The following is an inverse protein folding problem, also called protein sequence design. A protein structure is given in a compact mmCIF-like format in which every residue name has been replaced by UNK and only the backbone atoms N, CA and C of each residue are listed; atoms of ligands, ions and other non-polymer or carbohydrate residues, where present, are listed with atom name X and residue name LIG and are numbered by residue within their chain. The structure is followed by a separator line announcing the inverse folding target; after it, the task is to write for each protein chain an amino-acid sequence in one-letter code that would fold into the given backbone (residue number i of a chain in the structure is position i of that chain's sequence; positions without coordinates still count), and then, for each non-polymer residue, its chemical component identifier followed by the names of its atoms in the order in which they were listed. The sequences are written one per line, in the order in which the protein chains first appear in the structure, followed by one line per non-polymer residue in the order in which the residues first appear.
data_IF_684239865007
#
_entry.id   IF_684239865007
#
_cell.length_a   1.000
_cell.length_b   1.000
_cell.length_c   1.000
_cell.angle_alpha   90.00
_cell.angle_beta   90.00
_cell.angle_gamma   90.00
#
_symmetry.space_group_name_H-M   'P 1'
#
loop_
_entity.id
_entity.type
_entity.pdbx_description
1 polymer ?
#
# COMPACT_ATOMS: atom_id res chain seq x y z
N UNK A 1 0.69 13.93 -12.79
CA UNK A 1 2.41 14.26 -12.77
C UNK A 1 2.46 14.89 -11.80
N UNK A 2 3.51 14.46 -11.37
CA UNK A 2 4.77 15.51 -10.07
C UNK A 2 5.20 16.20 -10.63
N UNK A 3 4.96 17.74 -10.69
CA UNK A 3 6.05 18.80 -11.26
C UNK A 3 6.26 19.35 -9.80
N UNK A 4 7.31 20.06 -9.80
CA UNK A 4 8.12 20.46 -8.72
C UNK A 4 7.54 19.76 -7.09
N UNK A 5 7.30 18.71 -6.79
CA UNK A 5 7.02 17.89 -5.40
C UNK A 5 5.82 18.17 -5.51
N UNK A 6 4.84 18.78 -6.43
CA UNK A 6 3.42 18.88 -6.03
C UNK A 6 2.92 18.32 -7.23
N UNK A 7 1.53 17.32 -6.98
CA UNK A 7 0.70 16.66 -7.62
C UNK A 7 -0.25 17.73 -9.22
N UNK A 8 0.12 17.76 -10.13
CA UNK A 8 -0.82 18.71 -11.00
C UNK A 8 -1.73 17.68 -11.48
N UNK A 9 -3.02 17.81 -12.23
CA UNK A 9 -3.36 17.37 -12.52
C UNK A 9 -3.16 17.26 -14.01
N UNK A 10 -3.08 16.82 -15.53
CA UNK A 10 -2.38 16.68 -16.53
C UNK A 10 -3.73 15.63 -17.45
N UNK A 11 -4.96 16.77 -18.10
CA UNK A 11 -6.15 16.27 -18.94
C UNK A 11 -5.18 15.70 -19.57
N UNK A 12 -5.61 14.27 -20.36
CA UNK A 12 -5.52 13.20 -21.38
C UNK A 12 -6.73 13.11 -22.61
N UNK A 13 -6.26 12.64 -23.23
CA UNK A 13 -7.70 12.40 -24.09
C UNK A 13 -7.79 10.78 -23.60
N UNK A 14 -9.07 10.62 -23.95
CA UNK A 14 -9.38 8.88 -23.70
C UNK A 14 -9.74 8.59 -25.19
N UNK A 15 -9.04 7.12 -25.09
CA UNK A 15 -8.16 6.59 -26.53
C UNK A 15 -9.54 6.01 -26.95
N UNK A 16 -9.76 5.03 -25.52
CA UNK A 16 -10.51 3.29 -26.04
C UNK A 16 -12.01 4.03 -24.92
N UNK A 17 -12.73 3.05 -24.57
CA UNK A 17 -13.36 2.32 -23.60
C UNK A 17 -14.11 0.98 -23.52
N UNK A 18 -13.88 0.30 -22.17
CA UNK A 18 -14.53 -1.06 -22.27
C UNK A 18 -15.09 -1.02 -21.61
N UNK A 19 -16.09 -2.18 -21.88
CA UNK A 19 -16.58 -2.93 -20.99
C UNK A 19 -16.97 -4.04 -20.64
N UNK A 20 -17.47 -4.41 -19.41
CA UNK A 20 -17.03 -5.83 -19.16
C UNK A 20 -18.80 -6.11 -18.45
N UNK A 21 -19.19 -7.31 -18.63
CA UNK A 21 -19.73 -7.93 -17.33
C UNK A 21 -18.92 -8.37 -16.56
N UNK A 22 -19.36 -8.45 -14.95
CA UNK A 22 -18.54 -9.33 -13.99
C UNK A 22 -20.02 -9.69 -12.61
N UNK A 23 -19.43 -10.53 -12.32
CA UNK A 23 -19.72 -11.17 -10.72
C UNK A 23 -19.81 -10.87 -9.53
N UNK A 24 -18.64 -10.18 -9.38
CA UNK A 24 -18.69 -9.32 -8.13
C UNK A 24 -17.66 -7.92 -8.51
N UNK A 25 -18.15 -6.88 -7.44
CA UNK A 25 -17.16 -5.88 -7.44
C UNK A 25 -17.10 -5.80 -5.75
N UNK A 26 -16.19 -4.29 -5.15
CA UNK A 26 -16.20 -3.93 -4.09
C UNK A 26 -16.52 -2.66 -3.59
N UNK A 27 -17.14 -2.51 -3.07
CA UNK A 27 -17.80 -1.23 -2.53
C UNK A 27 -16.74 -0.56 -1.11
N UNK A 28 -15.64 0.10 -1.58
CA UNK A 28 -14.47 0.47 -1.07
C UNK A 28 -14.84 1.64 -0.36
N UNK A 29 -14.85 2.16 0.42
CA UNK A 29 -15.36 3.34 1.58
C UNK A 29 -13.90 4.03 2.03
N UNK A 30 -13.27 4.84 2.21
CA UNK A 30 -12.67 6.00 2.54
C UNK A 30 -12.83 6.89 3.36
N UNK A 31 -12.02 7.42 3.53
CA UNK A 31 -11.87 8.66 4.91
C UNK A 31 -11.08 9.90 4.42
N UNK A 32 -11.60 10.44 3.98
CA UNK A 32 -10.56 11.52 3.87
C UNK A 32 -9.68 12.42 5.03
N UNK A 33 -8.53 13.59 4.97
CA UNK A 33 -7.94 13.65 6.06
C UNK A 33 -8.68 15.08 6.32
N UNK A 34 -10.10 15.48 5.68
CA UNK A 34 -10.92 16.55 6.12
C UNK A 34 -11.84 16.20 6.94
N UNK A 35 -12.05 14.22 7.15
CA UNK A 35 -13.33 13.80 7.50
C UNK A 35 -14.65 13.98 6.54
N UNK A 36 -14.03 13.75 5.14
CA UNK A 36 -15.44 13.76 4.13
C UNK A 36 -15.32 11.70 3.94
N UNK A 37 -16.33 11.65 3.59
CA UNK A 37 -16.38 10.27 3.50
C UNK A 37 -16.80 9.93 1.65
N UNK A 38 -16.44 8.93 1.26
CA UNK A 38 -16.94 8.51 -0.37
C UNK A 38 -16.96 7.16 -0.51
N UNK A 39 -17.27 6.75 -1.37
CA UNK A 39 -17.15 5.16 -1.45
C UNK A 39 -16.99 5.25 -3.30
N UNK A 40 -15.79 4.06 -3.85
CA UNK A 40 -15.80 3.70 -5.58
C UNK A 40 -16.50 2.47 -5.44
N UNK A 41 -16.98 2.09 -6.17
CA UNK A 41 -17.09 0.83 -6.79
C UNK A 41 -16.37 0.26 -7.67
N UNK A 42 -15.71 -0.94 -7.72
CA UNK A 42 -14.38 -0.90 -8.27
C UNK A 42 -14.78 -2.99 -8.38
N UNK A 43 -13.83 -3.79 -9.70
CA UNK A 43 -13.63 -4.77 -9.67
C UNK A 43 -12.33 -5.26 -8.94
N UNK A 44 -12.46 -6.19 -8.50
CA UNK A 44 -11.37 -6.77 -7.16
C UNK A 44 -10.19 -6.64 -7.58
N UNK A 45 -9.88 -6.59 -9.29
CA UNK A 45 -8.48 -6.69 -9.76
C UNK A 45 -7.62 -5.26 -10.15
N UNK A 46 -9.31 -4.58 -10.23
CA UNK A 46 -8.75 -3.03 -9.76
C UNK A 46 -7.30 -2.21 -9.33
N UNK A 47 -6.52 -1.93 -10.04
CA UNK A 47 -5.40 -1.65 -9.31
C UNK A 47 -5.07 -0.32 -8.88
N UNK A 48 -5.34 0.24 -7.45
CA UNK A 48 -5.29 1.46 -6.69
C UNK A 48 -3.45 1.82 -6.59
N UNK A 49 -3.41 3.13 -6.56
CA UNK A 49 -2.31 3.73 -5.96
C UNK A 49 -1.86 3.74 -4.67
N UNK A 50 -1.31 2.65 -4.09
CA UNK A 50 -1.04 2.86 -2.39
C UNK A 50 0.53 3.77 -2.31
N UNK A 51 0.26 4.80 -1.69
CA UNK A 51 1.15 5.71 -1.63
C UNK A 51 2.47 5.34 -0.77
N UNK A 52 1.81 4.41 0.50
CA UNK A 52 2.99 3.87 1.27
C UNK A 52 3.78 3.00 0.63
N UNK A 53 3.68 2.15 -0.04
CA UNK A 53 4.35 1.09 -0.99
C UNK A 53 5.13 1.42 -2.14
N UNK A 54 4.51 3.17 -2.76
CA UNK A 54 4.81 3.32 -3.78
C UNK A 54 4.58 2.66 -5.29
N UNK A 55 3.45 2.07 -5.48
CA UNK A 55 2.79 0.75 -5.46
C UNK A 55 1.29 0.71 -6.32
N UNK A 56 1.20 -0.08 -7.37
CA UNK A 56 -0.33 -0.25 -7.68
C UNK A 56 -0.93 -1.66 -7.16
N UNK A 57 -1.67 -1.82 -6.06
CA UNK A 57 -2.36 -2.88 -5.78
C UNK A 57 -3.46 -3.13 -6.29
N UNK A 58 -4.02 -4.39 -6.15
CA UNK A 58 -5.47 -4.44 -6.04
C UNK A 58 -6.10 -4.38 -5.05
N UNK A 59 -7.54 -3.85 -5.79
CA UNK A 59 -8.62 -3.52 -4.50
C UNK A 59 -9.08 -4.74 -3.74
N UNK A 60 -8.64 -6.43 -4.12
CA UNK A 60 -9.26 -7.12 -3.28
C UNK A 60 -7.78 -7.75 -2.63
N UNK A 61 -6.17 -6.65 -2.65
CA UNK A 61 -5.74 -6.73 -1.80
C UNK A 61 -5.27 -5.75 -0.58
N UNK A 62 -5.85 -4.60 -0.47
CA UNK A 62 -6.23 -3.75 0.47
C UNK A 62 -6.74 -4.34 1.69
N UNK A 63 -6.31 -3.61 3.04
CA UNK A 63 -7.82 -3.53 4.17
C UNK A 63 -7.48 -2.49 4.74
N UNK A 64 -8.16 -2.18 5.79
CA UNK A 64 -8.27 -1.37 6.56
C UNK A 64 -7.22 -0.46 7.08
N UNK A 65 -7.12 0.73 7.01
CA UNK A 65 -6.28 1.73 7.31
C UNK A 65 -5.00 1.87 6.30
N UNK A 66 -5.44 1.19 4.82
CA UNK A 66 -4.52 1.47 3.61
C UNK A 66 -4.42 2.94 3.36
N UNK A 67 -3.47 3.52 3.05
CA UNK A 67 -4.02 5.04 2.21
C UNK A 67 -3.95 5.04 0.50
N UNK A 68 -4.83 5.84 0.41
CA UNK A 68 -5.23 5.99 -1.14
C UNK A 68 -4.57 7.64 -1.36
N UNK A 69 -4.09 7.88 -2.49
CA UNK A 69 -3.53 9.08 -3.31
C UNK A 69 -5.10 9.54 -4.07
N UNK A 70 -5.36 11.01 -3.73
CA UNK A 70 -6.35 11.88 -3.68
C UNK A 70 -5.81 12.74 -4.92
N UNK A 71 -6.75 13.30 -5.85
CA UNK A 71 -6.74 14.15 -7.02
C UNK A 71 -6.22 15.64 -6.53
N UNK A 72 -6.10 15.81 -5.69
CA UNK A 72 -5.77 17.33 -4.77
C UNK A 72 -3.73 17.01 -4.13
N UNK A 73 -3.52 15.38 -3.81
CA UNK A 73 -2.60 15.41 -3.70
C UNK A 73 -2.48 14.63 -1.71
N UNK A 74 -3.89 15.15 -1.26
CA UNK A 74 -3.67 14.37 -0.26
C UNK A 74 -4.36 12.98 0.08
N UNK A 75 -3.99 12.55 1.13
CA UNK A 75 -4.09 10.99 1.65
C UNK A 75 -5.09 10.49 2.05
N UNK A 76 -6.37 9.71 1.59
CA UNK A 76 -7.82 9.14 2.11
C UNK A 76 -6.87 8.01 2.58
N UNK A 77 -8.01 7.73 3.67
CA UNK A 77 -7.37 5.98 4.66
C UNK A 77 -8.90 4.84 4.36
N UNK A 78 -8.96 3.99 3.95
CA UNK A 78 -9.49 2.71 3.80
C UNK A 78 -10.41 2.46 4.73
N UNK A 79 -11.73 2.99 5.29
CA UNK A 79 -12.32 2.16 6.30
C UNK A 79 -13.01 1.03 6.25
N UNK A 80 -13.66 1.15 4.96
CA UNK A 80 -14.32 -0.46 4.73
C UNK A 80 -14.18 -0.93 3.73
N UNK A 81 -13.76 -2.07 3.44
CA UNK A 81 -14.09 -3.16 2.25
C UNK A 81 -15.62 -4.33 2.24
N UNK A 82 -16.45 -3.78 0.70
CA UNK A 82 -17.49 -4.47 1.08
C UNK A 82 -17.47 -5.03 -0.19
N UNK A 83 -17.41 -6.96 -0.36
CA UNK A 83 -17.77 -7.48 -1.22
C UNK A 83 -19.14 -7.59 -1.81
N UNK A 84 -19.81 -7.40 -2.81
CA UNK A 84 -21.39 -8.10 -3.59
C UNK A 84 -20.84 -8.53 -5.21
N UNK A 85 -21.57 -9.66 -4.89
CA UNK A 85 -22.20 -10.86 -6.12
C UNK A 85 -23.10 -10.05 -6.60
N UNK A 86 -23.24 -10.37 -8.19
CA UNK A 86 -24.53 -9.74 -8.39
C UNK A 86 -24.19 -9.88 -10.20
N UNK A 87 -24.96 -9.46 -10.81
CA UNK A 87 -24.45 -8.65 -12.52
C UNK A 87 -24.14 -7.40 -12.30
N UNK A 88 -22.53 -6.79 -13.00
CA UNK A 88 -22.35 -5.77 -12.73
C UNK A 88 -21.76 -5.32 -13.98
N UNK A 89 -22.35 -4.31 -15.09
CA UNK A 89 -21.66 -3.50 -15.88
C UNK A 89 -20.57 -2.77 -15.56
N UNK A 90 -19.04 -3.21 -15.87
CA UNK A 90 -18.52 -2.27 -15.28
C UNK A 90 -17.25 -1.99 -16.84
N UNK A 91 -17.03 -0.39 -16.30
CA UNK A 91 -16.00 0.66 -17.41
C UNK A 91 -14.53 0.71 -17.18
N UNK A 92 -13.84 0.53 -17.99
CA UNK A 92 -12.62 0.92 -18.19
C UNK A 92 -12.31 1.89 -19.39
N UNK A 93 -11.05 2.86 -19.06
CA UNK A 93 -10.70 3.82 -19.69
C UNK A 93 -9.69 3.43 -20.40
N UNK A 94 -8.94 3.71 -21.36
CA UNK A 94 -7.32 4.01 -22.20
C UNK A 94 -7.46 5.17 -22.31
N UNK A 95 -6.29 5.51 -21.56
CA UNK A 95 -6.04 7.24 -21.29
C UNK A 95 -4.78 7.38 -22.58
N UNK A 96 -4.17 8.11 -23.18
CA UNK A 96 -3.38 8.84 -23.81
C UNK A 96 -1.96 9.04 -22.42
N UNK A 97 -0.70 8.07 -23.69
CA UNK A 97 0.50 8.35 -22.97
C UNK A 97 0.90 7.81 -21.43
N UNK A 98 -0.53 7.89 -20.41
CA UNK A 98 -0.46 7.32 -19.52
C UNK A 98 -1.68 6.04 -18.88
N UNK A 99 -1.30 5.12 -18.48
CA UNK A 99 -1.71 3.94 -18.02
C UNK A 99 -2.36 4.40 -16.45
N UNK A 100 -2.89 5.57 -15.95
CA UNK A 100 -3.58 6.02 -15.19
C UNK A 100 -4.53 7.46 -14.83
N UNK A 101 -5.34 7.40 -14.22
CA UNK A 101 -6.36 8.44 -14.03
C UNK A 101 -7.20 8.25 -12.57
N UNK A 102 -7.70 9.68 -12.37
CA UNK A 102 -8.26 9.72 -11.00
C UNK A 102 -9.82 9.14 -11.37
N UNK A 103 -10.50 8.36 -10.33
CA UNK A 103 -11.80 7.61 -10.21
C UNK A 103 -12.80 8.28 -9.53
N UNK A 104 -13.42 8.87 -9.74
CA UNK A 104 -14.57 9.57 -9.27
C UNK A 104 -15.50 8.57 -8.27
N UNK A 105 -15.57 8.95 -6.93
CA UNK A 105 -16.42 7.67 -6.41
C UNK A 105 -17.85 8.05 -6.79
N UNK A 106 -19.16 7.22 -6.05
CA UNK A 106 -20.44 7.24 -6.61
C UNK A 106 -20.58 8.19 -5.47
N UNK A 107 -21.29 9.50 -5.97
CA UNK A 107 -21.65 10.24 -5.33
C UNK A 107 -20.83 11.51 -5.45
N UNK A 108 -21.16 12.45 -4.63
CA UNK A 108 -19.99 13.27 -4.24
C UNK A 108 -18.60 12.67 -3.17
N UNK A 109 -17.48 13.26 -3.97
CA UNK A 109 -16.91 13.07 -3.11
C UNK A 109 -14.76 13.23 -4.14
N UNK A 110 -13.62 13.39 -3.02
CA UNK A 110 -12.68 13.25 -4.19
C UNK A 110 -12.35 12.10 -4.92
N UNK A 111 -12.09 12.22 -6.13
CA UNK A 111 -11.43 10.92 -6.94
C UNK A 111 -10.10 10.69 -6.68
N UNK A 112 -9.72 9.44 -6.43
CA UNK A 112 -9.23 8.47 -6.57
C UNK A 112 -7.91 7.86 -7.62
N UNK A 113 -6.69 8.03 -7.51
CA UNK A 113 -5.64 7.52 -8.54
C UNK A 113 -5.80 6.01 -8.71
N UNK A 114 -6.05 5.75 -9.63
CA UNK A 114 -6.10 4.38 -10.34
C UNK A 114 -5.36 4.31 -11.45
N UNK A 115 -5.31 3.01 -12.35
CA UNK A 115 -4.56 2.21 -12.80
C UNK A 115 -5.66 1.51 -14.41
N UNK A 116 -5.46 2.28 -15.23
CA UNK A 116 -5.57 1.59 -16.76
C UNK A 116 -4.93 0.61 -17.01
N UNK A 117 -4.91 -0.56 -16.71
CA UNK A 117 -4.56 -2.42 -17.35
C UNK A 117 -5.65 -3.01 -16.90
N UNK A 118 -5.36 -3.67 -17.64
CA UNK A 118 -6.01 -6.03 -17.08
C UNK A 118 -4.81 -5.73 -16.37
N UNK A 119 -5.30 -6.24 -15.33
CA UNK A 119 -4.40 -6.51 -14.08
C UNK A 119 -2.75 -7.34 -14.61
N UNK A 120 -2.12 -6.24 -14.37
CA UNK A 120 -0.69 -6.60 -14.64
C UNK A 120 0.01 -7.77 -13.74
N UNK A 121 0.24 -8.55 -14.20
CA UNK A 121 0.63 -9.23 -14.07
C UNK A 121 2.07 -8.75 -12.58
N UNK A 122 2.10 -7.65 -12.57
CA UNK A 122 3.01 -6.89 -11.70
C UNK A 122 2.27 -6.58 -10.50
N UNK A 123 0.79 -5.71 -10.63
CA UNK A 123 0.05 -5.56 -9.62
C UNK A 123 -0.55 -6.61 -8.76
N UNK A 124 -0.72 -7.64 -9.53
CA UNK A 124 -0.84 -9.67 -9.13
C UNK A 124 0.16 -9.53 -8.13
N UNK A 125 1.23 -9.68 -8.31
CA UNK A 125 2.04 -10.20 -7.86
C UNK A 125 2.52 -9.43 -6.68
N UNK A 126 2.70 -7.58 -6.86
CA UNK A 126 2.50 -7.09 -5.78
C UNK A 126 1.74 -6.97 -4.78
N UNK A 127 0.43 -7.62 -5.02
CA UNK A 127 -0.66 -7.62 -4.79
C UNK A 127 -0.64 -8.77 -3.14
N UNK A 128 0.24 -10.04 -4.13
CA UNK A 128 0.05 -11.46 -3.12
C UNK A 128 1.68 -10.96 -2.06
N UNK A 129 2.38 -10.28 -2.82
CA UNK A 129 3.42 -10.29 -1.69
C UNK A 129 2.97 -9.42 -0.30
N UNK A 130 2.20 -8.30 -0.52
CA UNK A 130 1.56 -7.66 0.20
C UNK A 130 0.61 -7.98 1.35
N UNK A 131 0.01 -8.62 0.42
CA UNK A 131 -0.81 -9.82 1.85
C UNK A 131 0.17 -10.57 2.31
N UNK A 132 0.59 -11.30 1.75
CA UNK A 132 1.38 -12.48 2.67
C UNK A 132 2.22 -11.14 3.64
N UNK A 133 3.06 -10.39 3.49
CA UNK A 133 3.81 -9.49 4.06
C UNK A 133 3.20 -8.65 5.25
N UNK A 134 2.09 -8.52 4.89
CA UNK A 134 0.49 -7.82 6.18
C UNK A 134 0.53 -8.92 6.95
N UNK A 135 0.00 -10.15 6.38
CA UNK A 135 -0.26 -11.31 7.37
C UNK A 135 0.55 -11.48 8.32
N UNK A 136 1.90 -11.83 7.84
CA UNK A 136 3.23 -11.93 8.94
C UNK A 136 3.22 -11.01 9.60
N UNK A 137 3.26 -9.88 9.50
CA UNK A 137 3.20 -8.31 10.14
C UNK A 137 2.58 -8.71 11.13
N UNK A 138 0.98 -9.13 11.28
CA UNK A 138 -0.37 -8.63 11.96
C UNK A 138 0.09 -10.14 12.69
N UNK A 139 0.76 -10.95 12.42
CA UNK A 139 0.77 -12.69 13.35
C UNK A 139 1.50 -12.13 14.07
N UNK A 140 3.41 -11.48 13.83
CA UNK A 140 4.08 -11.28 14.65
C UNK A 140 3.63 -10.35 15.77
N UNK A 141 2.91 -8.46 15.43
CA UNK A 141 2.87 -7.87 16.56
C UNK A 141 1.64 -8.30 17.32
N UNK A 142 0.83 -9.16 17.09
CA UNK A 142 -0.43 -9.76 17.86
C UNK A 142 0.50 -11.31 18.63
N UNK A 143 1.51 -12.01 18.28
CA UNK A 143 2.10 -12.29 19.36
C UNK A 143 2.92 -11.98 20.10
N UNK A 144 3.25 -10.90 19.87
CA UNK A 144 4.17 -10.02 20.73
C UNK A 144 3.34 -9.21 21.77
N UNK A 145 2.02 -8.75 21.11
CA UNK A 145 0.94 -8.09 22.12
C UNK A 145 1.49 -6.19 21.73
N UNK A 146 2.23 -6.36 20.39
CA UNK A 146 2.53 -4.81 20.03
C UNK A 146 1.81 -4.62 19.37
N UNK A 147 1.80 -2.99 19.50
CA UNK A 147 1.32 -1.93 18.05
C UNK A 147 1.65 -1.53 17.02
N UNK A 148 1.70 -1.61 15.66
CA UNK A 148 2.25 -1.10 14.74
C UNK A 148 2.93 0.42 15.19
N UNK A 149 4.34 0.35 15.06
CA UNK A 149 4.56 2.04 15.03
C UNK A 149 4.90 2.39 13.29
N UNK A 150 4.61 3.87 13.71
CA UNK A 150 4.51 4.62 12.44
C UNK A 150 4.75 6.36 11.98
N UNK A 151 5.85 6.36 13.43
CA UNK A 151 6.97 7.46 13.59
C UNK A 151 7.49 7.31 13.07
N UNK A 152 8.54 8.23 12.30
CA UNK A 152 9.76 8.28 11.85
C UNK A 152 10.58 8.15 13.00
N UNK A 153 11.64 7.95 12.96
CA UNK A 153 12.90 8.10 14.28
C UNK A 153 14.44 8.49 13.40
N UNK A 154 15.21 9.34 13.51
CA UNK A 154 16.25 9.59 13.43
C UNK A 154 17.47 8.80 13.49
N UNK A 155 18.73 8.27 13.14
CA UNK A 155 19.68 8.00 13.86
C UNK A 155 20.97 7.94 12.72
N UNK A 156 22.08 7.49 12.75
CA UNK A 156 23.15 7.49 12.06
C UNK A 156 23.11 5.88 11.64
N UNK A 157 24.07 6.08 10.18
CA UNK A 157 24.35 4.63 9.71
C UNK A 157 26.05 4.13 9.84
N UNK A 158 26.56 2.91 9.58
CA UNK A 158 27.78 2.71 9.76
C UNK A 158 28.70 3.74 8.86
N UNK A 159 27.99 4.47 7.82
CA UNK A 159 28.96 5.77 6.75
C UNK A 159 29.12 6.60 7.60
N UNK A 160 28.05 6.88 9.28
CA UNK A 160 28.79 8.52 9.65
C UNK A 160 27.13 9.03 8.99
N UNK A 161 26.47 8.91 7.94
CA UNK A 161 25.06 9.23 7.36
C UNK A 161 24.27 9.39 7.98
N UNK A 162 23.91 10.47 8.83
CA UNK A 162 22.41 10.71 9.53
C UNK A 162 21.33 10.05 8.05
N UNK A 163 19.85 9.74 8.97
CA UNK A 163 18.91 9.09 8.17
C UNK A 163 17.77 9.04 8.78
N UNK A 164 16.39 9.27 8.13
CA UNK A 164 15.02 8.34 8.94
C UNK A 164 14.66 7.36 8.27
N UNK A 165 14.26 6.99 9.12
CA UNK A 165 13.25 5.39 8.97
C UNK A 165 12.00 5.14 9.72
N UNK A 166 11.57 4.21 9.93
CA UNK A 166 10.15 4.08 10.47
C UNK A 166 10.07 2.46 10.64
N UNK A 167 10.68 2.19 11.92
CA UNK A 167 10.63 0.69 12.57
C UNK A 167 9.53 -0.04 12.90
N UNK A 168 9.02 -0.84 12.44
CA UNK A 168 7.64 -1.32 12.73
C UNK A 168 7.35 -1.72 14.37
N UNK A 169 8.34 -1.70 15.19
CA UNK A 169 8.03 -1.67 16.88
C UNK A 169 9.06 -0.67 17.47
N UNK A 170 7.97 0.08 18.12
CA UNK A 170 9.19 0.98 19.07
C UNK A 170 8.16 0.82 20.71
N UNK A 171 9.39 1.57 21.58
CA UNK A 171 8.95 1.50 23.34
C UNK A 171 10.22 0.84 23.69
N UNK A 172 9.74 -0.61 23.95
CA UNK A 172 10.61 -1.51 25.13
C UNK A 172 11.61 -2.52 23.81
N UNK A 173 11.55 -1.82 22.73
CA UNK A 173 12.85 -2.43 21.78
C UNK A 173 12.13 -1.46 20.93
N UNK A 174 13.36 -1.27 20.10
CA UNK A 174 13.07 -1.31 18.53
C UNK A 174 13.18 -2.33 17.52
N UNK A 175 11.67 -2.24 16.74
CA UNK A 175 11.86 -3.77 16.48
C UNK A 175 11.91 -3.96 14.69
N UNK A 176 12.16 -4.59 13.61
CA UNK A 176 11.58 -4.09 12.69
C UNK A 176 11.16 -6.00 12.06
N UNK A 177 10.12 -6.23 11.01
CA UNK A 177 9.25 -7.22 10.76
C UNK A 177 9.77 -7.44 9.28
N UNK A 178 10.00 -8.72 8.49
CA UNK A 178 10.80 -9.15 7.06
C UNK A 178 9.86 -10.40 7.22
N UNK A 179 8.87 -10.53 5.88
CA UNK A 179 8.57 -11.46 5.24
C UNK A 179 9.40 -12.21 4.03
N UNK A 180 11.01 -12.04 4.26
CA UNK A 180 11.78 -12.89 3.47
C UNK A 180 12.84 -13.59 4.32
N UNK A 181 13.40 -14.33 3.69
CA UNK A 181 14.30 -15.63 4.01
C UNK A 181 15.51 -14.82 4.50
N UNK A 182 16.26 -14.23 3.59
CA UNK A 182 17.04 -13.03 3.89
C UNK A 182 17.05 -11.41 4.03
N UNK A 183 17.69 -11.59 5.30
CA UNK A 183 17.89 -9.95 5.92
C UNK A 183 19.07 -9.59 5.68
N UNK A 184 19.35 -8.32 4.87
CA UNK A 184 20.76 -7.79 5.06
C UNK A 184 20.99 -6.63 5.43
N UNK A 185 22.30 -6.30 5.67
CA UNK A 185 22.97 -5.31 7.00
C UNK A 185 22.20 -3.93 6.23
N UNK A 186 21.34 -3.52 5.61
CA UNK A 186 21.13 -2.04 4.83
C UNK A 186 21.30 -0.78 6.01
N UNK A 187 21.28 0.06 5.15
CA UNK A 187 21.26 1.29 5.93
C UNK A 187 19.92 1.47 6.80
N UNK A 188 18.80 1.46 6.66
CA UNK A 188 17.66 1.21 7.20
C UNK A 188 17.73 0.62 8.51
N UNK A 189 18.19 -0.89 8.71
CA UNK A 189 18.92 -1.42 9.66
C UNK A 189 19.82 -0.53 10.84
N UNK A 190 20.86 -0.66 10.31
CA UNK A 190 22.00 0.19 10.67
C UNK A 190 21.00 1.76 11.70
N UNK A 191 20.24 2.16 11.11
CA UNK A 191 19.61 3.52 11.36
C UNK A 191 19.18 3.09 12.43
N UNK A 192 18.15 2.01 12.31
CA UNK A 192 17.59 1.58 13.29
C UNK A 192 18.15 1.02 14.55
N UNK A 193 18.95 0.41 14.26
CA UNK A 193 19.75 -0.07 15.08
C UNK A 193 20.73 0.92 16.38
N UNK A 194 21.17 1.81 15.78
CA UNK A 194 21.71 2.92 16.44
C UNK A 194 21.06 4.06 17.14
N UNK A 195 19.17 4.20 16.77
CA UNK A 195 18.45 4.59 17.46
C UNK A 195 18.18 3.28 18.81
N UNK A 196 18.71 2.20 18.60
CA UNK A 196 17.93 1.49 19.74
C UNK A 196 19.17 1.60 20.62
N UNK A 197 20.19 1.67 20.50
CA UNK A 197 21.69 2.25 20.85
C UNK A 197 20.88 3.35 22.29
N UNK A 198 20.87 4.49 21.01
CA UNK A 198 20.37 5.82 21.95
C UNK A 198 19.62 5.73 22.81
N UNK A 199 18.32 4.56 22.67
CA UNK A 199 17.29 4.84 23.97
C UNK A 199 17.83 3.26 24.87
N UNK A 200 18.55 2.60 24.53
CA UNK A 200 18.92 1.89 25.76
C UNK A 200 18.40 0.33 25.80
N UNK A 201 17.57 0.36 24.35
CA UNK A 201 16.85 -0.91 24.33
C UNK A 201 17.25 -1.76 23.21
N UNK A 202 16.60 -3.09 23.16
CA UNK A 202 16.98 -4.02 22.38
C UNK A 202 16.48 -3.34 20.87
N UNK A 203 17.81 -4.08 19.56
CA UNK A 203 16.89 -4.34 18.46
C UNK A 203 16.89 -5.28 17.98
N UNK A 204 15.42 -5.63 17.41
CA UNK A 204 14.95 -6.86 17.00
C UNK A 204 15.02 -7.09 15.79
N UNK A 205 15.12 -8.41 15.03
CA UNK A 205 14.41 -8.31 13.58
C UNK A 205 13.46 -9.71 13.64
N UNK A 206 12.37 -9.58 13.32
CA UNK A 206 11.18 -10.54 13.21
C UNK A 206 11.56 -10.57 11.73
N UNK A 207 11.33 -12.58 11.76
CA UNK A 207 11.86 -12.93 9.81
C UNK A 207 10.94 -13.86 9.52
N UNK A 208 10.22 -14.21 8.87
CA UNK A 208 9.22 -15.86 8.48
C UNK A 208 10.20 -16.63 8.59
N UNK A 209 9.74 -17.57 8.94
CA UNK A 209 10.93 -18.54 9.26
C UNK A 209 10.38 -20.29 7.61
N UNK A 210 9.47 -19.51 7.18
CA UNK A 210 8.74 -20.26 6.06
C UNK A 210 9.20 -19.84 4.31
N UNK A 211 9.98 -20.21 3.43
CA UNK A 211 9.71 -20.58 2.19
C UNK A 211 10.73 -22.02 1.80
N UNK A 212 10.12 -23.18 1.84
CA UNK A 212 10.60 -24.06 1.25
C UNK A 212 9.69 -24.29 -0.20
N UNK A 213 10.51 -24.40 -0.96
CA UNK A 213 10.27 -24.67 -2.61
C UNK A 213 9.47 -25.87 -2.74
N UNK A 214 8.05 -25.12 -3.65
CA UNK A 214 7.40 -26.29 -4.62
C UNK A 214 9.08 -27.56 -5.00
N UNK A 215 8.64 -29.12 -5.29
CA UNK A 215 9.78 -29.55 -5.93
C UNK A 215 8.89 -29.95 -7.39
N UNK A 216 9.63 -29.22 -8.22
CA UNK A 216 9.41 -29.57 -9.13
C UNK A 216 10.25 -30.75 -9.41
N UNK A 217 9.33 -31.80 -10.18
CA UNK A 217 9.77 -33.38 -10.83
C UNK A 217 10.95 -32.52 -11.81
#
# INVERSE_FOLDING_TARGET
MWIDGELRLVPRVIEAISVREISEIIDLRYLTETGERATLELTPDHPLFAPEYQAYLQVAALALGDQLLLEDGQLAVVEQIARREGEFEVFNLSVEDAHNYFAAPVGDGPAVLVHNGVCSDLAARLSANYRLGRAFEQAVLKQLGKVKNTTKVRGTALNGRAGNTIPDIMGAEVGEIKNRMVVSNTRQMQIQADVAEQLGVPFNVYISPEQRMSPSL
#
